data_IF_780843416868
#
_entry.id   IF_780843416868
#
_cell.length_a   1.000
_cell.length_b   1.000
_cell.length_c   1.000
_cell.angle_alpha   90.00
_cell.angle_beta   90.00
_cell.angle_gamma   90.00
#
_symmetry.space_group_name_H-M   'P 1'
#
loop_
_entity.id
_entity.type
_entity.pdbx_description
1 polymer ?
#
# COMPACT_ATOMS: atom_id res chain seq x y z
N UNK A 1 4.40 -17.03 -2.89
CA UNK A 1 3.07 -16.04 -3.41
C UNK A 1 2.37 -16.41 -1.99
N UNK A 2 3.04 -16.44 -0.66
CA UNK A 2 2.28 -16.05 0.08
C UNK A 2 2.12 -15.41 1.48
N UNK A 3 1.53 -14.13 2.03
CA UNK A 3 2.32 -13.37 2.98
C UNK A 3 1.51 -11.88 3.39
N UNK A 4 0.41 -11.74 2.70
CA UNK A 4 -0.37 -10.41 3.00
C UNK A 4 -1.85 -10.87 3.14
N UNK A 5 -2.29 -11.96 3.14
CA UNK A 5 -3.84 -12.06 3.16
C UNK A 5 -4.01 -13.22 5.04
N UNK A 6 -3.05 -11.89 5.75
CA UNK A 6 -3.94 -12.18 7.31
C UNK A 6 -5.21 -11.32 7.84
N UNK A 7 -6.35 -12.69 7.52
CA UNK A 7 -7.30 -12.65 8.09
C UNK A 7 -7.32 -11.48 9.45
N UNK A 8 -8.17 -10.45 9.36
CA UNK A 8 -8.28 -9.64 9.88
C UNK A 8 -9.09 -10.56 11.26
N UNK A 9 -8.37 -10.28 12.60
CA UNK A 9 -8.92 -10.55 13.77
C UNK A 9 -10.23 -9.50 14.12
N UNK A 10 -11.58 -10.36 13.92
CA UNK A 10 -12.90 -9.10 14.47
C UNK A 10 -13.18 -9.70 15.81
N UNK A 11 -12.74 -10.42 16.30
CA UNK A 11 -13.48 -11.13 17.84
C UNK A 11 -13.46 -10.11 18.73
N UNK A 12 -12.32 -9.49 19.09
CA UNK A 12 -12.58 -8.05 19.95
C UNK A 12 -13.44 -6.87 19.88
N UNK A 13 -13.87 -7.11 18.52
CA UNK A 13 -15.05 -5.77 18.22
C UNK A 13 -16.74 -6.25 18.73
N UNK A 14 -17.42 -5.07 18.91
CA UNK A 14 -18.97 -5.36 18.56
C UNK A 14 -19.08 -5.87 17.48
N UNK A 15 -20.59 -6.12 17.28
CA UNK A 15 -21.09 -6.41 16.12
C UNK A 15 -21.27 -4.86 15.26
N UNK A 16 -21.71 -4.02 15.87
CA UNK A 16 -21.54 -2.57 15.37
C UNK A 16 -20.35 -2.43 14.62
N UNK A 17 -19.45 -2.65 15.50
CA UNK A 17 -17.84 -1.71 14.80
C UNK A 17 -17.51 -2.77 13.90
N UNK A 18 -17.69 -4.07 13.80
CA UNK A 18 -17.34 -5.07 12.75
C UNK A 18 -18.29 -4.47 11.50
N UNK A 19 -19.22 -4.33 11.67
CA UNK A 19 -20.17 -3.74 10.59
C UNK A 19 -19.85 -2.32 9.84
N UNK A 20 -19.10 -1.10 10.75
CA UNK A 20 -18.94 0.36 10.70
C UNK A 20 -17.12 -0.02 10.14
N UNK A 21 -16.34 -1.46 10.50
CA UNK A 21 -14.85 -0.86 10.14
C UNK A 21 -14.92 -0.80 8.79
N UNK A 22 -15.44 -1.78 7.40
CA UNK A 22 -15.20 -1.30 6.35
C UNK A 22 -15.78 -0.14 5.56
N UNK A 23 -16.89 0.31 5.84
CA UNK A 23 -17.11 1.96 6.09
C UNK A 23 -16.14 3.10 6.51
N UNK A 24 -15.66 2.74 7.32
CA UNK A 24 -14.75 4.24 8.05
C UNK A 24 -13.01 3.59 7.45
N UNK A 25 -13.14 2.48 7.12
CA UNK A 25 -11.93 2.46 6.32
C UNK A 25 -11.51 3.49 4.89
N UNK A 26 -12.40 3.07 4.06
CA UNK A 26 -12.75 4.20 3.37
C UNK A 26 -13.17 5.46 2.64
N UNK A 27 -13.61 6.49 4.30
CA UNK A 27 -13.94 7.12 3.86
C UNK A 27 -12.64 8.30 4.67
N UNK A 28 -12.56 9.27 3.80
CA UNK A 28 -11.27 10.10 4.74
C UNK A 28 -11.99 10.56 6.02
N UNK A 29 -12.81 11.30 5.99
CA UNK A 29 -12.88 12.21 7.66
C UNK A 29 -13.80 11.39 8.29
N UNK A 30 -13.60 11.80 9.91
CA UNK A 30 -14.58 11.31 10.67
C UNK A 30 -16.48 11.72 10.68
N UNK A 31 -16.97 13.05 10.61
CA UNK A 31 -17.73 13.31 10.42
C UNK A 31 -18.69 12.61 8.80
N UNK A 32 -18.06 12.13 7.40
CA UNK A 32 -18.38 11.26 6.77
C UNK A 32 -19.04 9.31 6.96
N UNK A 33 -17.86 9.25 7.64
CA UNK A 33 -17.71 7.89 8.05
C UNK A 33 -18.69 7.47 8.91
N UNK A 34 -18.95 8.41 10.07
CA UNK A 34 -19.92 8.16 10.74
C UNK A 34 -21.30 8.52 10.58
N UNK A 35 -21.81 9.22 9.50
CA UNK A 35 -23.09 9.14 8.66
C UNK A 35 -23.18 7.96 7.75
N UNK A 36 -21.91 7.44 7.36
CA UNK A 36 -22.15 6.39 6.28
C UNK A 36 -22.19 5.51 7.03
N UNK A 37 -21.29 5.11 8.36
CA UNK A 37 -22.10 3.87 8.81
C UNK A 37 -23.26 4.20 10.28
N UNK A 38 -24.05 5.13 9.81
CA UNK A 38 -24.75 5.15 10.21
C UNK A 38 -24.55 5.36 12.32
N UNK A 39 -23.60 5.92 12.49
CA UNK A 39 -23.38 6.27 13.88
C UNK A 39 -23.25 7.64 14.46
N UNK A 40 -23.08 7.84 15.47
CA UNK A 40 -22.55 9.43 16.21
C UNK A 40 -21.25 9.85 15.40
N UNK A 41 -20.87 10.97 15.60
CA UNK A 41 -18.96 11.28 15.44
C UNK A 41 -18.66 11.04 16.81
N UNK A 42 -19.34 11.31 18.03
CA UNK A 42 -18.72 11.16 19.28
C UNK A 42 -18.21 9.57 19.55
N UNK A 43 -19.38 8.37 18.81
CA UNK A 43 -19.33 7.21 18.99
C UNK A 43 -18.02 6.52 18.20
N UNK A 44 -18.30 7.50 16.87
CA UNK A 44 -16.74 7.03 16.49
C UNK A 44 -15.06 7.45 16.87
N UNK A 45 -15.57 8.75 17.44
CA UNK A 45 -14.14 9.11 18.28
C UNK A 45 -13.77 8.19 19.08
N UNK A 46 -14.56 7.86 20.19
CA UNK A 46 -14.50 6.55 21.10
C UNK A 46 -13.55 5.43 20.43
N UNK A 47 -14.27 4.82 19.30
CA UNK A 47 -14.20 3.50 18.76
C UNK A 47 -12.49 3.91 18.14
N UNK A 48 -12.12 5.28 18.15
CA UNK A 48 -10.85 5.33 17.04
C UNK A 48 -9.80 5.56 18.61
N UNK A 49 -10.32 5.88 19.45
CA UNK A 49 -9.47 5.68 20.69
C UNK A 49 -9.05 4.14 21.23
N UNK A 50 -10.17 3.09 20.38
CA UNK A 50 -10.05 1.99 21.02
C UNK A 50 -8.78 1.11 20.63
N UNK A 51 -7.85 0.47 21.22
CA UNK A 51 -6.64 0.01 20.32
C UNK A 51 -7.17 -1.29 19.65
N UNK A 52 -7.93 -2.23 20.09
CA UNK A 52 -8.53 -3.10 18.64
C UNK A 52 -9.38 -2.56 17.68
N UNK A 53 -10.52 -1.58 17.83
CA UNK A 53 -10.77 -0.93 16.44
C UNK A 53 -9.76 -0.03 15.44
N UNK A 54 -8.75 0.59 16.79
CA UNK A 54 -7.74 1.18 15.73
C UNK A 54 -6.95 -0.15 14.65
N UNK A 55 -6.11 -1.01 15.52
CA UNK A 55 -5.78 -2.50 15.01
C UNK A 55 -6.04 -2.82 13.62
N UNK A 56 -7.51 -2.81 13.97
CA UNK A 56 -8.40 -3.89 12.89
C UNK A 56 -8.58 -2.89 11.92
N UNK A 57 -8.49 -1.62 11.57
CA UNK A 57 -8.91 -0.39 10.81
C UNK A 57 -7.50 -0.21 10.03
N UNK A 58 -6.64 -0.18 11.11
CA UNK A 58 -5.17 0.51 10.06
C UNK A 58 -4.69 -0.87 9.13
N UNK A 59 -4.88 -2.09 10.01
CA UNK A 59 -4.64 -3.31 9.04
C UNK A 59 -5.39 -3.28 7.85
N UNK A 60 -6.75 -3.19 7.67
CA UNK A 60 -7.98 -3.00 6.96
C UNK A 60 -7.61 -2.32 5.85
N UNK A 61 -6.79 -0.97 5.91
CA UNK A 61 -6.36 0.31 5.14
C UNK A 61 -4.98 -0.73 4.47
N UNK A 62 -4.52 -0.93 5.46
CA UNK A 62 -3.05 -1.34 4.84
C UNK A 62 -3.11 -2.50 3.79
N UNK A 63 -3.99 -3.54 3.61
CA UNK A 63 -4.35 -4.62 2.64
C UNK A 63 -5.48 -4.15 1.88
N UNK A 64 -5.74 -2.80 1.77
CA UNK A 64 -6.36 -2.16 0.73
C UNK A 64 -5.57 -0.86 -0.11
N UNK A 65 -4.60 -0.87 0.45
CA UNK A 65 -3.30 0.45 0.29
C UNK A 65 -2.13 -1.18 -0.48
N UNK A 66 -1.84 -2.18 -0.12
CA UNK A 66 -1.27 -3.14 -0.91
C UNK A 66 -2.11 -3.60 -1.83
N UNK A 67 -3.68 -4.10 -2.00
CA UNK A 67 -4.21 -3.89 -3.43
C UNK A 67 -4.45 -2.83 -4.36
N UNK A 68 -4.65 -1.85 -3.97
CA UNK A 68 -3.99 -0.38 -4.77
C UNK A 68 -2.58 -0.49 -5.40
N UNK A 69 -1.92 -0.43 -4.90
CA UNK A 69 -0.52 -0.67 -5.26
C UNK A 69 -0.04 -1.85 -6.52
N UNK A 70 -0.66 -2.94 -6.23
CA UNK A 70 -0.35 -4.00 -6.89
C UNK A 70 -0.99 -3.81 -8.58
N UNK A 71 -2.18 -3.37 -8.48
CA UNK A 71 -2.88 -2.78 -9.28
C UNK A 71 -1.89 -1.50 -10.50
N UNK A 72 -1.52 -0.67 -9.46
CA UNK A 72 -0.61 0.37 -9.78
C UNK A 72 0.61 -0.75 -10.73
N UNK A 73 1.28 -1.22 -9.70
CA UNK A 73 2.11 -2.24 -10.36
C UNK A 73 1.93 -2.90 -11.84
N UNK A 74 0.75 -3.21 -11.82
CA UNK A 74 0.51 -3.82 -12.70
C UNK A 74 -0.09 -3.22 -13.90
N UNK A 75 0.07 -2.13 -13.49
CA UNK A 75 0.24 -0.66 -14.73
C UNK A 75 1.01 -0.10 -15.49
N UNK A 76 2.48 -0.76 -15.12
CA UNK A 76 3.73 -0.73 -15.12
C UNK A 76 4.26 -0.71 -16.48
N UNK A 77 4.16 -1.80 -17.12
CA UNK A 77 4.15 -1.94 -18.76
C UNK A 77 3.34 -1.12 -19.94
N UNK A 78 2.41 -0.70 -19.15
CA UNK A 78 1.43 0.00 -20.28
C UNK A 78 2.42 1.54 -19.99
N UNK A 79 2.46 1.99 -18.76
CA UNK A 79 3.25 2.82 -18.73
C UNK A 79 4.57 3.20 -19.37
N UNK A 80 5.40 2.03 -19.56
CA UNK A 80 6.81 2.23 -20.29
C UNK A 80 5.95 2.45 -21.48
N UNK A 81 5.28 1.57 -22.55
CA UNK A 81 5.27 1.68 -23.58
C UNK A 81 4.63 3.52 -23.99
N UNK A 82 3.82 3.79 -22.96
CA UNK A 82 3.37 5.28 -23.09
C UNK A 82 4.58 6.00 -23.31
N UNK A 83 5.42 5.80 -22.33
CA UNK A 83 6.87 6.63 -22.28
C UNK A 83 7.33 6.18 -23.47
N UNK A 84 7.61 5.71 -24.36
CA UNK A 84 8.31 4.94 -25.61
C UNK A 84 7.72 5.61 -26.80
N UNK A 85 6.50 5.87 -26.71
CA UNK A 85 5.85 6.57 -27.83
C UNK A 85 5.93 7.96 -27.43
N UNK A 86 5.83 8.74 -26.47
CA UNK A 86 5.57 10.67 -26.13
C UNK A 86 7.54 10.50 -26.19
N UNK A 87 8.21 9.43 -26.52
CA UNK A 87 10.24 10.06 -27.20
C UNK A 87 9.70 10.17 -28.44
N UNK A 88 9.00 10.07 -29.31
CA UNK A 88 8.62 10.35 -30.59
C UNK A 88 7.53 11.31 -30.90
N UNK A 89 6.79 12.02 -29.81
CA UNK A 89 6.07 13.22 -30.18
C UNK A 89 7.17 14.06 -30.29
N UNK A 90 6.05 15.46 -31.62
CA UNK A 90 6.73 16.11 -32.57
C UNK A 90 7.00 17.29 -31.04
N UNK A 91 6.66 17.65 -29.96
CA UNK A 91 7.12 18.76 -28.86
C UNK A 91 8.40 18.04 -28.61
N UNK A 92 9.28 18.84 -28.80
CA UNK A 92 10.65 18.84 -27.69
C UNK A 92 10.50 18.56 -26.26
N UNK A 93 9.77 19.61 -25.93
CA UNK A 93 9.34 19.38 -24.56
C UNK A 93 8.54 18.17 -23.73
N UNK A 94 7.76 17.91 -24.86
CA UNK A 94 7.32 16.14 -23.99
C UNK A 94 8.04 15.20 -24.69
N UNK A 95 8.90 15.29 -25.48
CA UNK A 95 10.06 14.16 -26.07
C UNK A 95 10.93 14.28 -24.69
N UNK A 96 11.60 15.41 -23.81
CA UNK A 96 12.67 15.30 -23.47
C UNK A 96 12.37 15.01 -22.09
N UNK A 97 10.59 15.50 -21.58
CA UNK A 97 10.36 15.00 -20.40
C UNK A 97 10.08 12.84 -20.12
N UNK A 98 10.08 12.81 -21.32
CA UNK A 98 9.29 11.61 -21.50
C UNK A 98 10.87 10.39 -20.92
N UNK A 99 11.84 11.44 -21.77
CA UNK A 99 13.16 10.19 -21.84
C UNK A 99 13.42 10.63 -20.33
N UNK A 100 13.58 11.97 -19.94
CA UNK A 100 14.16 12.31 -18.25
C UNK A 100 13.22 11.14 -17.40
N UNK A 101 12.04 11.10 -17.69
CA UNK A 101 11.17 9.99 -16.35
C UNK A 101 11.48 8.42 -16.69
N UNK A 102 11.89 7.94 -18.04
CA UNK A 102 12.11 6.95 -18.03
C UNK A 102 13.63 6.37 -17.53
N UNK A 103 14.49 7.18 -17.83
CA UNK A 103 16.04 7.34 -17.22
C UNK A 103 15.48 7.46 -15.64
N UNK A 104 15.43 8.29 -14.85
CA UNK A 104 14.80 9.18 -13.30
C UNK A 104 14.29 7.35 -13.05
N UNK A 105 13.27 6.55 -13.34
CA UNK A 105 12.79 5.30 -13.52
C UNK A 105 13.16 4.62 -12.60
N UNK A 106 14.03 4.05 -14.15
CA UNK A 106 15.21 2.91 -14.48
C UNK A 106 15.96 3.21 -13.50
N UNK A 107 17.05 4.50 -13.05
CA UNK A 107 17.73 4.08 -11.93
C UNK A 107 17.43 3.97 -10.65
N UNK A 108 15.88 4.35 -9.91
CA UNK A 108 15.63 3.98 -9.24
C UNK A 108 15.55 2.18 -9.18
N UNK A 109 14.64 2.22 -9.78
CA UNK A 109 14.21 0.43 -10.24
C UNK A 109 15.11 -0.46 -9.71
N UNK A 110 16.42 0.03 -10.33
CA UNK A 110 17.70 -0.52 -10.65
C UNK A 110 18.24 -0.04 -8.99
N UNK A 111 18.52 0.68 -8.32
CA UNK A 111 18.45 0.96 -6.88
C UNK A 111 17.73 0.07 -6.10
N UNK A 112 16.44 -0.03 -6.25
CA UNK A 112 15.77 -0.67 -5.28
C UNK A 112 16.21 -2.43 -5.45
N UNK A 113 16.37 -2.59 -6.50
CA UNK A 113 16.26 -4.34 -6.68
C UNK A 113 17.69 -4.66 -6.52
N UNK A 114 19.21 -3.74 -6.38
CA UNK A 114 20.12 -3.96 -5.47
C UNK A 114 20.04 -4.08 -4.55
N UNK A 115 19.04 -3.10 -3.87
CA UNK A 115 19.18 -2.55 -2.14
C UNK A 115 18.65 -3.98 -1.83
N UNK A 116 17.32 -4.86 -2.35
CA UNK A 116 16.46 -5.41 -2.18
C UNK A 116 17.42 -7.31 -2.00
N UNK A 117 18.59 -7.16 -3.29
CA UNK A 117 19.36 -8.49 -3.19
C UNK A 117 20.68 -8.08 -1.98
N UNK A 118 20.96 -6.86 -1.70
CA UNK A 118 21.95 -7.03 -0.70
C UNK A 118 21.04 -7.21 0.59
N UNK A 119 19.93 -7.07 0.90
CA UNK A 119 19.29 -7.30 2.10
C UNK A 119 18.96 -8.91 2.28
N UNK A 120 18.50 -9.68 1.01
CA UNK A 120 18.30 -11.14 0.90
C UNK A 120 20.02 -11.75 1.10
N UNK A 121 20.91 -11.16 0.83
CA UNK A 121 22.65 -11.62 1.13
C UNK A 121 22.71 -11.37 2.77
N UNK A 122 22.69 -10.42 3.52
CA UNK A 122 22.04 -9.97 4.39
C UNK A 122 21.62 -11.23 5.36
N UNK A 123 20.42 -11.14 5.09
CA UNK A 123 19.43 -12.30 5.89
C UNK A 123 19.81 -13.66 5.57
N UNK A 124 20.30 -13.93 4.94
CA UNK A 124 20.96 -15.28 4.45
C UNK A 124 22.26 -15.31 5.34
N UNK A 125 23.48 -14.61 5.81
CA UNK A 125 24.59 -14.92 6.14
C UNK A 125 24.08 -14.56 7.47
N UNK A 126 23.25 -13.31 8.15
CA UNK A 126 22.41 -13.75 9.59
C UNK A 126 21.63 -15.07 10.00
N UNK A 127 21.13 -15.44 9.06
CA UNK A 127 20.85 -17.43 9.35
C UNK A 127 21.98 -18.32 9.34
N UNK A 128 23.21 -18.14 8.65
CA UNK A 128 23.96 -18.88 9.01
C UNK A 128 24.90 -18.73 10.38
N UNK A 129 24.97 -17.97 10.56
CA UNK A 129 25.61 -17.22 12.02
C UNK A 129 24.73 -17.43 13.33
N UNK A 130 23.70 -18.28 13.01
CA UNK A 130 22.16 -18.35 14.18
C UNK A 130 22.07 -19.76 14.27
N UNK A 131 22.27 -20.50 13.23
CA UNK A 131 22.95 -21.74 13.57
C UNK A 131 23.45 -22.51 14.40
N UNK A 132 22.88 -23.12 15.35
CA UNK A 132 23.47 -23.65 16.44
C UNK A 132 24.85 -25.23 16.03
N UNK A 133 26.02 -25.08 16.43
CA UNK A 133 26.92 -26.34 15.80
C UNK A 133 26.39 -27.35 16.28
#
# INVERSE_FOLDING_TARGET
MSGNDREIDLSALSPRQQAALPIVACIPTIAQAARAANVGESTLRRWLTNPAFSACLAELRRQSANIARQKLLALTPLCASVLADAMHDPDPAIRLRAVHYTLSFNLRATELENLRSDLHNLESAVSLLQQPA
#
